data_IF_284960860417
#
_entry.id   IF_284960860417
#
_cell.length_a   1.000
_cell.length_b   1.000
_cell.length_c   1.000
_cell.angle_alpha   90.00
_cell.angle_beta   90.00
_cell.angle_gamma   90.00
#
_symmetry.space_group_name_H-M   'P 1'
#
loop_
_entity.id
_entity.type
_entity.pdbx_description
1 polymer ?
#
# COMPACT_ATOMS: atom_id res chain seq x y z
N UNK A 1 17.27 -27.35 -24.47
CA UNK A 1 17.79 -28.27 -23.64
C UNK A 1 18.80 -27.74 -23.20
N UNK A 2 19.30 -26.46 -22.65
CA UNK A 2 20.55 -26.12 -21.80
C UNK A 2 21.40 -26.88 -21.25
N UNK A 3 22.19 -27.84 -21.62
CA UNK A 3 22.91 -28.31 -20.22
C UNK A 3 24.11 -26.98 -19.88
N UNK A 4 23.49 -26.98 -18.46
CA UNK A 4 24.28 -26.70 -17.72
C UNK A 4 25.59 -26.87 -17.29
N UNK A 5 26.48 -26.76 -17.92
CA UNK A 5 27.85 -27.00 -17.53
C UNK A 5 28.23 -26.48 -16.10
N UNK A 6 29.47 -27.66 -15.91
CA UNK A 6 29.44 -27.38 -13.85
C UNK A 6 29.98 -26.29 -13.50
N UNK A 7 30.32 -25.27 -14.19
CA UNK A 7 31.30 -24.24 -14.39
C UNK A 7 30.02 -23.13 -14.09
N UNK A 8 28.69 -23.19 -14.99
CA UNK A 8 27.74 -22.88 -14.77
C UNK A 8 27.27 -22.63 -13.52
N UNK A 9 26.59 -23.90 -12.93
CA UNK A 9 26.40 -24.13 -11.49
C UNK A 9 26.73 -23.10 -10.63
N UNK A 10 28.13 -23.42 -10.21
CA UNK A 10 29.32 -22.63 -9.40
C UNK A 10 29.10 -21.42 -9.62
N UNK A 11 28.71 -20.90 -10.71
CA UNK A 11 28.71 -19.32 -10.83
C UNK A 11 27.22 -18.47 -10.49
N UNK A 12 26.15 -19.52 -10.92
CA UNK A 12 24.70 -19.43 -10.46
C UNK A 12 24.51 -19.68 -8.80
N UNK A 13 25.23 -20.14 -8.70
CA UNK A 13 25.38 -20.83 -6.40
C UNK A 13 26.10 -19.43 -6.24
N UNK A 14 26.92 -19.01 -6.65
CA UNK A 14 28.02 -17.80 -5.46
C UNK A 14 27.17 -16.65 -5.92
N UNK A 15 26.46 -16.45 -7.30
CA UNK A 15 25.62 -15.22 -7.29
C UNK A 15 24.44 -15.30 -6.95
N UNK A 16 24.15 -16.42 -6.23
CA UNK A 16 22.35 -16.37 -5.39
C UNK A 16 23.47 -16.39 -4.25
N UNK A 17 24.11 -16.65 -3.82
CA UNK A 17 24.85 -16.05 -2.37
C UNK A 17 25.45 -15.24 -1.90
N UNK A 18 25.72 -14.57 -2.42
CA UNK A 18 26.05 -13.17 -2.63
C UNK A 18 24.74 -11.93 -2.93
N UNK A 19 23.96 -12.53 -3.65
CA UNK A 19 22.34 -11.62 -3.63
C UNK A 19 21.69 -12.00 -2.08
N UNK A 20 21.76 -13.40 -1.80
CA UNK A 20 21.18 -13.55 -0.68
C UNK A 20 21.90 -12.90 0.64
N UNK A 21 23.36 -12.79 0.66
CA UNK A 21 24.13 -12.20 1.69
C UNK A 21 23.76 -10.94 1.69
N UNK A 22 23.25 -10.28 0.72
CA UNK A 22 23.42 -8.59 0.42
C UNK A 22 21.91 -8.40 1.15
N UNK A 23 20.86 -8.96 0.58
CA UNK A 23 19.50 -9.13 1.37
C UNK A 23 20.02 -9.29 2.69
N UNK A 24 20.52 -10.42 2.98
CA UNK A 24 20.51 -10.39 4.63
C UNK A 24 21.11 -9.36 5.13
N UNK A 25 22.33 -8.79 4.68
CA UNK A 25 22.29 -7.73 5.80
C UNK A 25 21.69 -6.73 5.41
N UNK A 26 21.01 -6.05 4.50
CA UNK A 26 20.22 -4.74 4.15
C UNK A 26 19.24 -5.00 5.41
N UNK A 27 18.74 -5.60 5.38
CA UNK A 27 17.05 -6.16 6.11
C UNK A 27 18.07 -6.50 7.10
N UNK A 28 18.72 -7.26 8.20
CA UNK A 28 18.83 -7.43 9.43
C UNK A 28 19.92 -6.38 10.33
N UNK A 29 20.83 -5.84 9.28
CA UNK A 29 21.47 -4.90 9.81
C UNK A 29 20.63 -4.09 10.42
N UNK A 30 19.58 -3.16 9.80
CA UNK A 30 18.90 -2.50 10.20
C UNK A 30 18.14 -2.71 11.33
N UNK A 31 17.24 -3.85 10.86
CA UNK A 31 16.74 -4.09 12.02
C UNK A 31 17.48 -4.70 13.66
N UNK A 32 18.77 -5.05 13.46
CA UNK A 32 19.76 -5.15 14.66
C UNK A 32 20.40 -3.87 15.15
N UNK A 33 20.07 -2.87 14.33
CA UNK A 33 20.51 -1.84 15.13
C UNK A 33 19.47 -0.98 15.66
N UNK A 34 17.83 -1.39 15.35
CA UNK A 34 16.86 -0.60 16.03
C UNK A 34 16.84 -1.21 17.08
N UNK A 35 16.75 -2.86 17.18
CA UNK A 35 16.47 -2.95 18.29
C UNK A 35 17.78 -3.20 19.60
N UNK A 36 18.68 -2.77 19.14
CA UNK A 36 19.95 -2.39 19.94
C UNK A 36 19.73 -1.03 20.38
N UNK A 37 19.33 0.00 19.41
CA UNK A 37 19.20 1.40 19.86
C UNK A 37 17.87 1.69 21.37
N UNK A 38 16.84 0.75 20.70
CA UNK A 38 15.36 0.54 21.43
C UNK A 38 16.17 0.07 23.16
N UNK A 39 16.53 -0.71 23.07
CA UNK A 39 17.02 -1.14 24.24
C UNK A 39 18.21 -0.65 25.40
N UNK A 40 19.11 0.24 24.51
CA UNK A 40 20.08 0.68 24.89
C UNK A 40 20.32 1.61 26.25
N UNK A 41 19.18 2.28 26.36
CA UNK A 41 18.41 3.03 28.09
C UNK A 41 18.16 1.99 28.99
N UNK A 42 18.29 0.59 28.30
CA UNK A 42 17.24 -0.55 29.66
C UNK A 42 15.85 -0.39 29.10
N UNK A 43 15.24 -1.62 29.14
CA UNK A 43 13.86 -2.68 29.36
C UNK A 43 13.05 -1.72 29.69
N UNK A 44 13.43 -0.90 30.84
CA UNK A 44 12.23 0.03 32.04
C UNK A 44 12.13 0.85 30.70
N UNK A 45 13.02 1.70 30.42
CA UNK A 45 12.82 2.98 29.47
C UNK A 45 11.99 3.23 28.67
N UNK A 46 12.32 1.82 27.54
CA UNK A 46 11.38 1.15 26.48
C UNK A 46 9.76 0.92 27.26
N UNK A 47 9.77 0.33 28.10
CA UNK A 47 8.06 -0.11 28.38
C UNK A 47 7.83 1.54 28.55
N UNK A 48 8.03 2.27 29.44
CA UNK A 48 7.34 3.77 29.77
C UNK A 48 7.61 4.51 28.45
N UNK A 49 8.49 4.47 27.58
CA UNK A 49 8.22 5.25 25.95
C UNK A 49 6.94 4.56 25.23
N UNK A 50 6.97 3.09 25.43
CA UNK A 50 6.22 2.58 24.44
C UNK A 50 4.59 2.37 25.08
N UNK A 51 4.38 3.28 26.44
CA UNK A 51 3.33 3.37 27.49
C UNK A 51 2.76 4.36 27.53
N UNK A 52 4.06 5.34 27.00
CA UNK A 52 3.37 6.90 27.01
C UNK A 52 1.93 7.30 26.69
N UNK A 53 1.76 8.01 26.69
CA UNK A 53 -0.52 8.84 25.97
C UNK A 53 0.39 8.93 24.89
N UNK A 54 1.12 9.72 24.25
CA UNK A 54 1.32 10.13 22.97
C UNK A 54 1.91 9.04 22.04
N UNK A 55 2.74 8.24 22.80
CA UNK A 55 2.82 6.66 21.77
C UNK A 55 1.39 5.66 21.36
N UNK A 56 0.92 5.50 22.98
CA UNK A 56 -0.39 4.78 22.54
C UNK A 56 -1.43 5.19 21.95
N UNK A 57 -1.62 6.70 21.69
CA UNK A 57 -2.37 7.57 20.94
C UNK A 57 -2.22 7.38 19.35
N UNK A 58 -0.75 7.61 19.16
CA UNK A 58 -0.14 7.28 17.65
C UNK A 58 -0.59 5.69 17.30
N UNK A 59 -0.30 4.88 17.68
CA UNK A 59 -0.59 3.34 17.46
C UNK A 59 -2.24 2.85 17.40
N UNK A 60 -2.66 3.54 18.40
CA UNK A 60 -4.82 3.55 18.21
C UNK A 60 -5.00 4.31 16.86
N UNK A 61 -4.11 5.43 16.81
CA UNK A 61 -4.22 5.97 15.43
C UNK A 61 -4.01 5.55 13.98
N UNK A 62 -2.85 4.76 14.45
CA UNK A 62 -2.12 3.80 12.95
C UNK A 62 -3.14 2.39 12.90
N UNK A 63 -3.70 1.92 13.85
CA UNK A 63 -4.55 0.60 13.17
C UNK A 63 -6.00 0.89 12.98
N UNK A 64 -6.71 2.12 13.29
CA UNK A 64 -7.82 2.59 12.99
C UNK A 64 -7.53 2.94 11.70
N UNK A 65 -6.33 4.31 11.05
CA UNK A 65 -6.44 4.26 9.75
C UNK A 65 -5.74 3.14 9.17
N UNK A 66 -4.92 2.21 9.15
CA UNK A 66 -5.06 0.58 8.51
C UNK A 66 -6.20 -0.14 8.44
N UNK A 67 -7.01 -0.38 9.45
CA UNK A 67 -8.34 -1.09 9.53
C UNK A 67 -9.25 -0.28 8.22
N UNK A 68 -9.22 1.06 8.41
CA UNK A 68 -10.66 1.67 7.51
C UNK A 68 -9.93 1.68 6.07
N UNK A 69 -8.55 1.72 5.91
CA UNK A 69 -7.74 1.91 4.73
C UNK A 69 -8.15 -0.02 3.92
N UNK A 70 -7.62 -0.62 4.64
CA UNK A 70 -7.83 -2.30 4.16
C UNK A 70 -9.39 -2.35 3.62
N UNK A 71 -10.42 -1.97 4.73
CA UNK A 71 -11.64 -2.62 4.65
C UNK A 71 -11.71 -1.39 3.34
N UNK A 72 -12.06 -0.18 3.43
CA UNK A 72 -12.23 0.40 1.94
C UNK A 72 -11.31 0.08 0.65
N UNK A 73 -10.07 0.16 0.69
CA UNK A 73 -9.82 -0.37 -0.48
C UNK A 73 -10.00 -2.39 -1.06
N UNK A 74 -10.39 -3.04 0.01
CA UNK A 74 -10.70 -4.54 -0.19
C UNK A 74 -11.97 -4.32 -1.32
N UNK A 75 -12.76 -3.25 -0.35
CA UNK A 75 -14.31 -3.37 -1.37
C UNK A 75 -14.18 -2.85 -2.70
N UNK A 76 -13.77 -1.73 -2.67
CA UNK A 76 -13.46 -0.47 -3.82
C UNK A 76 -12.81 -0.83 -4.83
N UNK A 77 -11.39 -1.99 -4.24
CA UNK A 77 -10.64 -2.60 -5.45
C UNK A 77 -11.25 -3.92 -5.65
N UNK A 78 -11.84 -4.96 -5.09
CA UNK A 78 -12.66 -5.56 -5.44
C UNK A 78 -13.66 -5.32 -6.94
N UNK A 79 -14.30 -4.43 -6.74
CA UNK A 79 -15.59 -3.89 -7.45
C UNK A 79 -14.62 -2.90 -8.64
N UNK A 80 -13.71 -2.31 -8.78
CA UNK A 80 -12.80 -1.72 -9.66
C UNK A 80 -12.09 -3.25 -10.18
N UNK A 81 -11.79 -4.32 -10.17
CA UNK A 81 -10.98 -5.00 -10.77
C UNK A 81 -11.78 -6.14 -11.67
N UNK A 82 -13.19 -6.13 -10.49
CA UNK A 82 -14.20 -6.84 -11.47
C UNK A 82 -15.03 -6.02 -12.66
N UNK A 83 -14.75 -4.82 -12.13
CA UNK A 83 -14.98 -3.85 -13.25
C UNK A 83 -14.45 -4.18 -14.65
N UNK A 84 -13.26 -4.02 -14.47
CA UNK A 84 -12.11 -3.97 -15.44
C UNK A 84 -11.78 -5.20 -15.84
N UNK A 85 -11.92 -6.16 -15.10
CA UNK A 85 -12.06 -7.65 -16.05
C UNK A 85 -13.22 -8.07 -16.77
N UNK A 86 -14.42 -8.23 -16.18
CA UNK A 86 -15.48 -8.22 -16.65
C UNK A 86 -16.45 -7.66 -17.67
N UNK A 87 -16.29 -6.31 -17.70
CA UNK A 87 -17.31 -5.86 -18.26
C UNK A 87 -16.51 -4.70 -19.35
N UNK A 88 -17.04 -4.24 -20.67
CA UNK A 88 -16.45 -3.60 -21.63
C UNK A 88 -17.39 -2.28 -21.78
N UNK A 89 -16.56 -1.20 -21.19
CA UNK A 89 -17.32 0.01 -21.19
C UNK A 89 -16.20 0.92 -21.46
N UNK A 90 -17.31 2.38 -21.94
CA UNK A 90 -16.13 3.38 -22.20
C UNK A 90 -15.91 4.14 -21.01
N UNK A 91 -14.30 4.25 -21.14
CA UNK A 91 -13.51 4.84 -20.06
C UNK A 91 -12.96 3.76 -19.24
N UNK A 92 -12.85 2.25 -19.59
CA UNK A 92 -12.39 1.40 -18.71
C UNK A 92 -10.20 1.61 -18.68
N UNK A 93 -10.00 2.01 -19.71
CA UNK A 93 -8.73 2.71 -19.93
C UNK A 93 -8.78 3.71 -19.28
N UNK A 94 -9.30 5.14 -18.73
CA UNK A 94 -9.75 6.06 -17.60
C UNK A 94 -9.49 5.55 -16.33
N UNK A 95 -10.24 4.61 -15.90
CA UNK A 95 -10.43 3.85 -14.69
C UNK A 95 -9.19 3.03 -14.16
N UNK A 96 -8.30 1.93 -15.46
CA UNK A 96 -7.31 1.69 -15.02
C UNK A 96 -5.80 3.09 -14.95
N UNK A 97 -5.97 3.77 -15.25
CA UNK A 97 -4.79 4.87 -15.55
C UNK A 97 -5.68 5.39 -14.01
N UNK A 98 -6.31 5.89 -13.50
CA UNK A 98 -6.67 6.38 -12.37
C UNK A 98 -6.04 5.49 -11.07
N UNK A 99 -6.61 4.37 -10.98
CA UNK A 99 -6.29 3.13 -10.56
C UNK A 99 -5.26 3.41 -10.57
N UNK A 100 -3.94 3.28 -11.19
CA UNK A 100 -2.61 3.41 -11.26
C UNK A 100 -1.73 4.83 -10.79
N UNK A 101 -2.47 5.64 -10.92
CA UNK A 101 -2.66 7.25 -10.40
C UNK A 101 -1.01 7.12 -8.88
N UNK A 102 -2.02 6.67 -8.21
CA UNK A 102 -1.31 6.74 -6.76
C UNK A 102 0.17 5.99 -6.79
N UNK A 103 0.48 5.16 -7.83
CA UNK A 103 1.67 4.07 -7.73
C UNK A 103 3.03 4.95 -8.54
N UNK A 104 2.10 5.76 -9.47
CA UNK A 104 3.39 6.99 -10.87
C UNK A 104 3.40 8.60 -9.99
N UNK A 105 2.82 8.45 -9.15
CA UNK A 105 2.84 10.10 -8.11
C UNK A 105 3.62 9.70 -7.16
N UNK A 106 4.89 10.58 -6.97
CA UNK A 106 5.64 10.79 -5.68
C UNK A 106 4.50 11.37 -4.28
N UNK A 107 5.07 9.92 -3.15
CA UNK A 107 4.46 10.72 -1.85
C UNK A 107 4.20 11.66 -1.88
N UNK A 108 5.54 12.97 -1.62
CA UNK A 108 5.66 14.34 -1.63
C UNK A 108 4.61 14.99 -2.84
N UNK A 109 4.86 14.62 -3.79
CA UNK A 109 3.38 15.38 -4.31
C UNK A 109 2.24 15.07 -4.40
N UNK A 110 1.92 13.82 -3.71
CA UNK A 110 1.11 13.54 -3.56
C UNK A 110 0.09 14.22 -2.43
N UNK A 111 1.03 14.26 -1.23
CA UNK A 111 0.40 14.94 -0.08
C UNK A 111 0.88 16.18 -0.06
N UNK A 112 1.62 17.21 -1.34
CA UNK A 112 1.50 18.75 -1.53
C UNK A 112 0.13 18.46 -1.93
N UNK A 113 -0.71 17.69 -3.19
CA UNK A 113 -1.80 18.01 -4.06
C UNK A 113 -3.08 18.09 -3.00
N UNK A 114 -2.98 16.98 -1.93
CA UNK A 114 -4.20 16.83 -0.55
C UNK A 114 -3.82 18.31 0.02
N UNK A 115 -2.82 18.75 0.23
CA UNK A 115 -2.72 20.30 1.23
C UNK A 115 -3.37 21.06 0.22
N UNK A 116 -2.79 21.49 -0.84
CA UNK A 116 -3.61 22.73 -2.03
C UNK A 116 -5.08 22.28 -2.23
N UNK A 117 -5.34 20.95 -2.19
CA UNK A 117 -6.89 20.22 -2.37
C UNK A 117 -8.01 20.78 -1.26
N UNK A 118 -7.25 20.81 0.41
CA UNK A 118 -8.04 20.42 1.20
C UNK A 118 -7.56 20.89 2.46
N UNK A 119 -6.45 22.04 2.16
CA UNK A 119 -6.10 22.86 3.05
C UNK A 119 -6.97 24.39 3.07
N UNK A 120 -6.53 25.50 3.93
CA UNK A 120 -6.41 26.76 4.03
C UNK A 120 -7.25 27.20 2.84
N UNK A 121 -6.70 27.37 1.79
CA UNK A 121 -6.57 28.02 1.18
C UNK A 121 -6.97 27.58 -0.18
N UNK A 122 -7.83 26.30 -0.40
CA UNK A 122 -8.44 25.32 -0.84
C UNK A 122 -10.17 25.95 -1.26
N UNK A 123 -10.81 26.16 -2.61
CA UNK A 123 -11.92 26.13 -2.62
C UNK A 123 -13.08 25.18 -1.79
N UNK A 124 -12.65 24.12 -1.31
CA UNK A 124 -12.84 23.23 -1.05
C UNK A 124 -13.17 23.48 0.58
N UNK A 125 -11.67 24.05 1.19
CA UNK A 125 -12.10 24.96 2.67
C UNK A 125 -13.29 25.07 3.22
N UNK A 126 -13.87 26.33 2.85
CA UNK A 126 -15.08 26.85 3.22
C UNK A 126 -16.06 25.55 3.88
N UNK A 127 -16.59 24.90 2.99
CA UNK A 127 -17.51 23.65 3.08
C UNK A 127 -17.24 22.58 4.21
N UNK A 128 -15.55 22.30 4.15
CA UNK A 128 -15.36 21.74 5.09
C UNK A 128 -15.33 22.06 6.51
N UNK A 129 -15.19 23.00 6.66
CA UNK A 129 -15.38 24.28 7.80
C UNK A 129 -16.65 24.18 8.59
N UNK A 130 -17.16 24.46 7.74
CA UNK A 130 -19.13 24.44 7.82
C UNK A 130 -19.23 23.13 8.85
N UNK A 131 -19.29 22.02 7.64
CA UNK A 131 -19.51 20.42 8.40
C UNK A 131 -18.11 20.38 9.27
N UNK A 132 -17.62 20.76 9.96
CA UNK A 132 -16.43 20.89 10.97
C UNK A 132 -15.40 19.57 10.80
N UNK A 133 -15.29 19.74 9.56
CA UNK A 133 -13.97 18.70 9.28
C UNK A 133 -12.79 19.23 9.08
N UNK A 134 -11.48 18.41 10.12
CA UNK A 134 -10.35 19.19 9.70
C UNK A 134 -9.68 17.63 8.70
N UNK A 135 -9.43 17.70 7.56
CA UNK A 135 -8.57 16.79 6.93
C UNK A 135 -7.13 16.97 6.91
N UNK A 136 -6.36 18.28 7.13
CA UNK A 136 -4.81 18.53 7.11
C UNK A 136 -4.28 18.59 8.39
N UNK A 137 -3.12 17.37 8.80
CA UNK A 137 -2.91 17.46 10.31
C UNK A 137 -3.81 16.69 10.78
N UNK A 138 -4.74 16.38 10.45
CA UNK A 138 -5.93 15.51 11.06
C UNK A 138 -5.87 14.14 10.38
N UNK A 139 -6.92 13.25 11.53
CA UNK A 139 -7.09 11.72 10.98
C UNK A 139 -8.06 11.36 9.62
N UNK A 140 -8.70 12.55 9.60
CA UNK A 140 -9.37 12.08 8.11
C UNK A 140 -8.43 12.71 7.10
N UNK A 141 -7.14 12.92 7.36
CA UNK A 141 -6.44 12.86 6.28
C UNK A 141 -5.45 11.95 6.09
N UNK A 142 -4.69 11.57 7.44
CA UNK A 142 -3.66 10.53 7.12
C UNK A 142 -4.55 9.19 6.98
N UNK A 143 -6.16 9.09 6.95
CA UNK A 143 -7.02 7.79 6.57
C UNK A 143 -6.91 7.64 5.01
N UNK A 144 -7.07 9.17 4.31
CA UNK A 144 -7.02 9.49 3.06
C UNK A 144 -6.07 8.98 2.33
N UNK A 145 -4.84 9.45 2.76
CA UNK A 145 -3.24 9.47 2.71
C UNK A 145 -2.69 7.87 2.49
N UNK A 146 -3.51 7.22 3.70
CA UNK A 146 -3.49 5.34 3.69
C UNK A 146 -3.86 5.21 2.23
N UNK A 147 -5.44 5.13 2.72
CA UNK A 147 -6.17 4.81 1.00
C UNK A 147 -5.78 4.98 -0.08
N UNK A 148 -5.40 6.66 -0.78
CA UNK A 148 -5.26 6.86 -1.41
C UNK A 148 -3.50 5.91 -1.67
N UNK A 149 -2.89 5.63 -1.37
CA UNK A 149 -0.99 5.15 -1.77
C UNK A 149 -1.29 3.58 -1.53
N UNK A 150 -2.56 2.77 -0.89
CA UNK A 150 -2.42 1.79 -0.69
C UNK A 150 -3.61 1.05 -1.78
N UNK A 151 -4.33 1.96 -2.41
CA UNK A 151 -6.20 1.80 -3.29
C UNK A 151 -5.33 0.52 -4.22
N UNK A 152 -4.31 0.79 -5.13
CA UNK A 152 -3.96 -0.05 -6.30
C UNK A 152 -3.68 -1.31 -6.09
N UNK A 153 -2.89 -1.56 -4.59
CA UNK A 153 -2.36 -3.25 -4.56
C UNK A 153 -3.62 -4.28 -4.52
N UNK A 154 -4.83 -3.95 -4.34
CA UNK A 154 -5.66 -4.92 -4.23
C UNK A 154 -6.04 -5.32 -5.91
N UNK A 155 -6.48 -4.04 -6.21
CA UNK A 155 -7.10 -4.08 -8.10
C UNK A 155 -5.75 -4.95 -9.01
N UNK A 156 -4.70 -4.32 -8.54
CA UNK A 156 -3.16 -4.77 -9.28
C UNK A 156 -2.85 -6.17 -8.88
N UNK A 157 -3.59 -7.14 -8.14
CA UNK A 157 -3.29 -8.02 -7.69
C UNK A 157 -4.52 -9.15 -7.93
N UNK A 158 -5.76 -8.62 -8.12
CA UNK A 158 -6.83 -9.11 -8.77
C UNK A 158 -6.80 -8.86 -9.91
N UNK A 159 -6.41 -8.11 -11.02
CA UNK A 159 -7.00 -8.08 -11.97
C UNK A 159 -6.33 -9.24 -12.84
N UNK A 160 -4.92 -9.72 -12.78
CA UNK A 160 -4.31 -10.62 -13.40
C UNK A 160 -4.96 -12.02 -12.88
N UNK A 161 -5.27 -12.25 -11.95
CA UNK A 161 -6.15 -13.53 -11.30
C UNK A 161 -7.67 -13.80 -12.22
N UNK A 162 -8.44 -12.59 -11.97
CA UNK A 162 -9.62 -12.80 -12.73
C UNK A 162 -9.40 -12.56 -14.41
N UNK A 163 -8.49 -12.28 -14.71
CA UNK A 163 -7.88 -12.49 -15.96
C UNK A 163 -7.65 -13.63 -16.52
N UNK A 164 -7.25 -14.30 -15.27
CA UNK A 164 -6.59 -15.88 -15.79
C UNK A 164 -7.67 -16.95 -15.31
N UNK A 165 -8.57 -16.74 -14.91
CA UNK A 165 -9.77 -17.20 -14.55
C UNK A 165 -10.69 -17.84 -15.92
N UNK A 166 -10.43 -16.43 -16.83
CA UNK A 166 -11.02 -16.56 -17.93
C UNK A 166 -12.92 -16.13 -17.78
N UNK A 167 -13.49 -16.38 -18.89
CA UNK A 167 -14.89 -16.34 -18.57
C UNK A 167 -15.30 -18.20 -19.12
N UNK A 168 -14.50 -18.96 -19.43
CA UNK A 168 -14.41 -20.21 -19.47
C UNK A 168 -15.71 -21.14 -18.68
N UNK A 169 -15.61 -20.53 -17.35
CA UNK A 169 -16.80 -21.03 -16.50
C UNK A 169 -18.52 -20.66 -16.55
N UNK A 170 -18.18 -19.12 -16.84
CA UNK A 170 -19.84 -18.14 -17.54
C UNK A 170 -20.53 -18.97 -18.85
N UNK A 171 -19.29 -19.39 -19.55
CA UNK A 171 -19.87 -19.94 -20.84
C UNK A 171 -20.44 -21.31 -20.80
N UNK A 172 -20.23 -21.92 -19.83
CA UNK A 172 -20.28 -23.28 -19.38
C UNK A 172 -21.62 -23.27 -18.24
N UNK A 173 -22.01 -22.01 -17.23
CA UNK A 173 -23.49 -22.17 -17.36
C UNK A 173 -24.48 -22.09 -18.44
N UNK A 174 -24.30 -21.19 -19.28
CA UNK A 174 -24.70 -20.89 -20.52
C UNK A 174 -24.94 -22.11 -21.28
N UNK A 175 -24.67 -22.57 -21.82
CA UNK A 175 -24.66 -24.02 -22.36
C UNK A 175 -25.30 -25.39 -21.45
N UNK A 176 -25.65 -25.05 -20.36
CA UNK A 176 -26.58 -25.91 -19.73
C UNK A 176 -28.08 -25.32 -19.23
#
# INVERSE_FOLDING_TARGET
>A
MYEETKRSKVVKYILIGIALLFVFVMLVLPLVTVICEAFKSGAEVFWQAVSDDYTVKAIVLTVEATVFAVLFNTVFGIFAAWSITKFRFKGKKLLTTLIDLPVTVSPIIAGLIFVLTFGRQSPIYPLLSELGIKVIFAVPGIILATVFVTFPFISRELIPVLESEGTDEEEDRKST
#
